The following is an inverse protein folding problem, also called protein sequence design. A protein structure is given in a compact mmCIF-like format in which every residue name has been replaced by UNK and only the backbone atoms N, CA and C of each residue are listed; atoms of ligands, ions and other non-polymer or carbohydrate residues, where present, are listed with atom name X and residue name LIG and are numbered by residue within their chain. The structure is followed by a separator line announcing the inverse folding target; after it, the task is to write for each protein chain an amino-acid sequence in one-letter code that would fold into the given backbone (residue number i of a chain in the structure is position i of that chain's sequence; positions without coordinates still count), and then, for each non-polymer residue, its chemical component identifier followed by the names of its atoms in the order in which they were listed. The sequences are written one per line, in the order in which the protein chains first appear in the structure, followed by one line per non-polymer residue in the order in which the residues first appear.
data_IF_842365641876
#
_entry.id   IF_842365641876
#
_cell.length_a   1.000
_cell.length_b   1.000
_cell.length_c   1.000
_cell.angle_alpha   90.00
_cell.angle_beta   90.00
_cell.angle_gamma   90.00
#
_symmetry.space_group_name_H-M   'P 1'
#
loop_
_entity.id
_entity.type
_entity.pdbx_description
1 polymer ?
#
# COMPACT_ATOMS: atom_id res chain seq x y z
N UNK A 1 2.24 17.43 1.18
CA UNK A 1 2.20 17.02 -0.01
C UNK A 1 2.88 15.69 0.25
N UNK A 2 2.83 14.44 -0.52
CA UNK A 2 3.45 13.29 -0.65
C UNK A 2 4.04 13.52 -2.10
N UNK A 3 5.40 13.33 -2.16
CA UNK A 3 5.65 13.82 -3.47
C UNK A 3 6.01 12.08 -4.03
N UNK A 4 5.41 12.08 -5.38
CA UNK A 4 5.30 10.78 -6.37
C UNK A 4 5.95 10.67 -7.70
N UNK A 5 6.87 11.90 -7.70
CA UNK A 5 7.40 12.17 -8.81
C UNK A 5 8.16 11.21 -9.71
N UNK A 6 7.67 10.75 -10.86
CA UNK A 6 9.13 10.08 -11.45
C UNK A 6 8.73 8.93 -11.82
N UNK A 7 7.92 8.21 -10.72
CA UNK A 7 6.84 7.18 -10.28
C UNK A 7 6.01 6.88 -11.41
N UNK A 8 5.43 7.10 -11.77
CA UNK A 8 4.36 7.80 -13.19
C UNK A 8 4.73 8.45 -14.46
N UNK A 9 3.70 8.32 -15.33
CA UNK A 9 4.42 8.60 -16.81
C UNK A 9 4.28 10.44 -16.48
N UNK A 10 5.09 11.02 -17.19
CA UNK A 10 5.31 12.50 -16.95
C UNK A 10 3.79 12.91 -17.37
N UNK A 11 3.62 13.75 -16.86
CA UNK A 11 2.20 14.52 -16.48
C UNK A 11 1.15 14.30 -15.84
N UNK A 12 1.36 13.33 -15.23
CA UNK A 12 0.13 12.36 -14.57
C UNK A 12 -0.35 12.91 -13.46
N UNK A 13 0.94 12.48 -12.52
CA UNK A 13 0.70 12.92 -11.02
C UNK A 13 1.98 13.11 -10.58
N UNK A 14 2.21 14.47 -9.79
CA UNK A 14 3.61 14.46 -9.28
C UNK A 14 3.56 14.33 -7.61
N UNK A 15 2.29 14.72 -7.17
CA UNK A 15 2.34 15.10 -6.06
C UNK A 15 0.77 14.37 -5.64
N UNK A 16 0.52 14.27 -4.02
CA UNK A 16 -0.69 13.56 -3.31
C UNK A 16 -0.52 14.66 -2.25
N UNK A 17 -2.24 14.97 -2.06
CA UNK A 17 -2.71 15.50 -0.76
C UNK A 17 -2.34 14.78 0.26
N UNK A 18 -2.34 15.21 1.84
CA UNK A 18 -2.37 14.40 2.70
C UNK A 18 -3.65 14.01 3.29
N UNK A 19 -3.46 12.43 3.63
CA UNK A 19 -5.38 11.88 3.52
C UNK A 19 -5.36 11.31 2.69
N UNK A 20 -4.36 11.45 1.19
CA UNK A 20 -5.16 10.63 0.85
C UNK A 20 -5.26 8.83 0.47
N UNK A 21 -5.83 7.98 -0.09
CA UNK A 21 -5.73 6.80 -0.18
C UNK A 21 -5.93 6.35 -1.69
N UNK A 22 -4.67 5.72 -2.36
CA UNK A 22 -5.14 5.16 -3.96
C UNK A 22 -4.90 3.27 -3.84
N UNK A 23 -6.11 3.32 -4.55
CA UNK A 23 -6.01 1.87 -4.97
C UNK A 23 -5.09 1.76 -6.33
N UNK A 24 -4.67 0.39 -6.32
CA UNK A 24 -3.88 0.02 -7.52
C UNK A 24 -4.22 -1.31 -7.88
N UNK A 25 -4.94 -0.81 -9.39
CA UNK A 25 -5.99 -2.35 -9.71
C UNK A 25 -4.93 -2.75 -11.08
N UNK A 26 -4.20 -4.24 -11.14
CA UNK A 26 -4.13 -4.91 -11.87
C UNK A 26 -4.08 -6.61 -11.77
N UNK A 27 -3.76 -7.20 -13.19
CA UNK A 27 -4.13 -8.81 -13.14
C UNK A 27 -2.69 -9.04 -11.87
N UNK A 28 -2.56 -10.29 -12.16
CA UNK A 28 -1.28 -10.73 -11.06
C UNK A 28 -0.29 -10.83 -12.02
N UNK A 29 1.21 -10.49 -11.66
CA UNK A 29 2.47 -10.01 -12.30
C UNK A 29 2.52 -8.89 -13.38
N UNK A 30 1.08 -8.05 -13.44
CA UNK A 30 1.34 -7.09 -13.92
C UNK A 30 2.36 -5.58 -13.70
N UNK A 31 3.12 -5.92 -12.24
CA UNK A 31 3.87 -4.59 -12.27
C UNK A 31 3.47 -4.07 -10.72
N UNK A 32 2.02 -4.70 -10.24
CA UNK A 32 1.71 -3.48 -9.53
C UNK A 32 1.84 -3.49 -7.94
N UNK A 33 2.64 -4.80 -7.72
CA UNK A 33 3.67 -4.12 -6.30
C UNK A 33 4.52 -4.07 -6.80
N UNK A 34 5.51 -3.74 -7.48
CA UNK A 34 6.47 -3.18 -7.43
C UNK A 34 6.12 -1.37 -7.92
N UNK A 35 5.16 -1.46 -8.10
CA UNK A 35 4.54 0.32 -8.53
C UNK A 35 4.37 0.52 -7.18
N UNK A 36 3.64 0.17 -6.16
CA UNK A 36 3.07 0.10 -4.83
C UNK A 36 4.07 0.55 -3.64
N UNK A 37 5.48 -0.35 -4.08
CA UNK A 37 6.70 -0.38 -3.54
C UNK A 37 7.12 0.74 -3.86
N UNK A 38 7.14 1.00 -4.67
CA UNK A 38 8.05 2.42 -5.36
C UNK A 38 7.51 3.69 -4.86
N UNK A 39 5.80 3.56 -5.07
CA UNK A 39 5.26 4.63 -4.75
C UNK A 39 5.36 5.14 -2.90
N UNK A 40 5.07 3.86 -2.21
CA UNK A 40 5.84 3.92 -0.58
C UNK A 40 7.56 4.15 -0.67
N UNK A 41 8.51 3.82 -1.01
CA UNK A 41 9.66 3.97 -0.85
C UNK A 41 10.25 5.30 -1.22
N UNK A 42 9.62 6.13 -2.03
CA UNK A 42 9.68 7.66 -1.84
C UNK A 42 9.93 8.16 -0.94
N UNK A 43 9.35 8.47 0.15
CA UNK A 43 9.29 9.05 1.25
C UNK A 43 10.56 8.59 2.00
N UNK A 44 10.97 7.20 2.14
CA UNK A 44 11.70 6.82 2.77
C UNK A 44 13.24 8.06 3.24
N UNK A 45 13.58 8.83 2.06
CA UNK A 45 14.55 9.54 2.02
C UNK A 45 14.71 10.98 2.88
N UNK A 46 13.07 10.98 2.64
CA UNK A 46 12.29 12.78 3.42
C UNK A 46 11.77 12.52 4.38
N UNK A 47 12.26 11.92 5.25
CA UNK A 47 11.79 11.00 6.94
C UNK A 47 10.21 11.09 7.29
N UNK A 48 10.04 10.25 5.64
CA UNK A 48 8.39 9.51 6.07
C UNK A 48 8.56 8.65 6.77
N UNK A 49 7.74 7.99 7.64
CA UNK A 49 7.43 7.14 8.42
C UNK A 49 6.80 5.80 7.43
N UNK A 50 7.44 4.91 7.13
CA UNK A 50 6.59 3.69 6.55
C UNK A 50 6.16 2.88 7.03
N UNK A 51 4.60 2.83 7.13
CA UNK A 51 3.78 1.90 7.52
C UNK A 51 3.37 0.24 6.47
N UNK A 52 4.04 -0.71 6.47
CA UNK A 52 3.41 -1.77 5.46
C UNK A 52 2.63 -2.87 6.37
N UNK A 53 2.02 -3.31 5.75
CA UNK A 53 0.60 -4.51 5.65
C UNK A 53 1.42 -5.38 4.96
N UNK A 54 2.11 -6.33 5.08
CA UNK A 54 1.88 -7.33 4.36
C UNK A 54 1.42 -9.16 5.10
N UNK A 55 0.34 -9.61 3.52
CA UNK A 55 -0.54 -10.57 3.73
C UNK A 55 0.26 -11.65 3.04
N UNK A 56 1.17 -11.81 2.16
CA UNK A 56 1.71 -12.94 1.71
C UNK A 56 3.50 -12.85 1.24
N UNK A 57 4.11 -11.74 1.05
CA UNK A 57 5.29 -11.60 1.45
C UNK A 57 5.52 -11.41 2.85
N UNK A 58 6.89 -12.40 3.16
CA UNK A 58 7.65 -12.13 4.75
C UNK A 58 7.69 -10.42 4.93
N UNK A 59 7.83 -10.21 6.05
CA UNK A 59 8.40 -8.82 6.26
C UNK A 59 10.22 -8.93 5.91
N UNK A 60 10.68 -10.10 6.18
CA UNK A 60 12.28 -10.03 5.44
C UNK A 60 12.13 -9.96 3.89
N UNK A 61 11.13 -10.17 3.02
CA UNK A 61 11.12 -10.01 1.45
C UNK A 61 10.98 -8.62 1.43
N UNK A 62 9.69 -8.20 2.05
CA UNK A 62 9.60 -7.14 1.68
C UNK A 62 10.80 -5.86 1.90
N UNK A 63 11.61 -6.24 3.51
CA UNK A 63 12.87 -5.32 3.82
C UNK A 63 13.83 -5.53 2.56
N UNK A 64 14.06 -6.59 2.09
CA UNK A 64 14.82 -6.79 1.16
C UNK A 64 14.38 -6.02 -0.12
N UNK A 65 13.27 -5.69 -0.32
CA UNK A 65 12.64 -5.33 -1.33
C UNK A 65 12.68 -3.23 -1.58
N UNK A 66 12.71 -3.15 0.05
CA UNK A 66 12.95 -1.84 -0.05
C UNK A 66 14.05 -1.75 0.09
N UNK A 67 15.36 -1.94 0.70
CA UNK A 67 16.86 -1.81 0.69
C UNK A 67 17.39 -1.70 -0.92
N UNK A 68 16.52 -2.21 -1.63
CA UNK A 68 17.04 -2.75 -3.27
C UNK A 68 16.48 -1.17 -3.76
N UNK A 69 15.93 -0.42 -3.41
CA UNK A 69 15.28 0.65 -3.60
C UNK A 69 15.98 1.94 -3.17
N UNK A 70 15.76 1.98 -1.93
CA UNK A 70 16.44 2.86 -1.07
C UNK A 70 17.67 2.71 -0.02
N UNK A 71 18.53 1.92 -0.64
CA UNK A 71 19.77 1.39 0.41
C UNK A 71 19.51 2.13 1.55
N UNK A 72 20.22 1.66 2.29
CA UNK A 72 20.63 1.91 4.08
C UNK A 72 19.13 3.32 4.02
N UNK A 73 17.91 3.36 4.43
CA UNK A 73 17.15 3.58 4.99
C UNK A 73 16.95 3.69 6.14
N UNK A 74 16.79 4.86 7.46
CA UNK A 74 17.00 4.77 8.44
C UNK A 74 15.86 4.05 9.21
N UNK A 75 15.96 2.06 9.72
CA UNK A 75 14.87 1.32 10.29
C UNK A 75 13.52 2.07 10.85
N UNK A 76 14.46 2.93 11.97
CA UNK A 76 13.29 3.79 12.72
C UNK A 76 11.79 4.22 12.28
N UNK A 77 12.06 4.35 11.17
CA UNK A 77 11.06 4.93 9.87
C UNK A 77 10.45 4.00 9.09
N UNK A 78 10.48 2.88 9.38
CA UNK A 78 10.13 1.65 8.76
C UNK A 78 9.18 0.54 9.87
N UNK A 79 8.12 0.34 9.72
CA UNK A 79 7.28 -0.39 10.97
C UNK A 79 6.40 -1.41 9.39
N UNK A 80 6.68 -3.01 10.17
CA UNK A 80 5.89 -3.76 9.24
C UNK A 80 5.05 -4.88 10.03
N UNK A 81 3.68 -5.29 9.51
CA UNK A 81 2.60 -5.63 10.24
C UNK A 81 3.23 -6.85 9.24
N UNK A 82 3.33 -8.07 10.05
CA UNK A 82 3.54 -9.76 9.00
C UNK A 82 2.29 -10.31 9.23
N UNK A 83 1.92 -10.83 8.40
CA UNK A 83 0.47 -11.54 8.41
C UNK A 83 0.90 -12.79 7.32
N UNK A 84 1.78 -13.30 6.98
CA UNK A 84 2.69 -14.64 6.47
C UNK A 84 2.15 -15.68 6.96
N UNK A 85 2.17 -15.41 8.42
CA UNK A 85 2.03 -16.78 9.52
C UNK A 85 4.08 -17.29 9.59
N UNK A 86 4.74 -16.36 9.07
CA UNK A 86 6.21 -16.67 9.69
C UNK A 86 6.23 -17.02 10.83
N UNK A 87 6.59 -17.88 11.49
CA UNK A 87 7.03 -18.32 12.92
C UNK A 87 8.44 -17.96 13.56
N UNK A 88 9.17 -17.49 12.72
CA UNK A 88 10.39 -16.80 13.23
C UNK A 88 9.92 -15.39 14.38
N UNK A 89 10.89 -15.80 15.93
CA UNK A 89 10.63 -14.78 16.57
C UNK A 89 12.11 -13.62 16.78
N UNK A 90 12.75 -13.59 15.71
CA UNK A 90 13.80 -12.50 16.34
C UNK A 90 13.07 -11.46 15.13
N UNK A 91 14.17 -10.30 15.89
CA UNK A 91 13.56 -9.01 15.84
C UNK A 91 14.73 -8.83 13.98
N UNK A 92 13.35 -8.60 12.96
CA UNK A 92 14.17 -8.46 11.69
C UNK A 92 14.76 -7.73 11.19
N UNK A 93 16.10 -7.43 11.78
CA UNK A 93 17.64 -6.51 10.91
C UNK A 93 16.75 -4.54 11.97
N UNK A 94 16.18 -5.15 13.07
CA UNK A 94 16.42 -3.77 13.91
C UNK A 94 14.73 -3.23 13.51
N UNK A 95 14.14 -3.48 12.36
CA UNK A 95 12.73 -2.61 12.03
C UNK A 95 11.62 -3.19 12.92
N UNK A 96 10.67 -2.45 13.09
CA UNK A 96 9.70 -2.43 14.01
C UNK A 96 8.74 -3.35 13.09
N UNK A 97 8.78 -4.53 13.77
CA UNK A 97 7.99 -6.01 13.16
C UNK A 97 6.62 -6.34 14.16
N UNK A 98 5.60 -5.90 13.67
CA UNK A 98 4.38 -6.67 14.46
C UNK A 98 3.47 -8.18 13.49
N UNK A 99 4.00 -9.31 14.10
CA UNK A 99 3.24 -10.41 13.62
C UNK A 99 2.31 -10.74 13.97
N UNK A 100 1.22 -11.04 12.91
CA UNK A 100 -0.13 -11.47 13.15
C UNK A 100 -0.35 -12.93 12.50
N UNK A 101 -0.98 -13.69 13.36
CA UNK A 101 -1.52 -14.82 12.82
C UNK A 101 -2.07 -15.56 11.00
N UNK A 102 -2.57 -14.69 10.47
CA UNK A 102 -3.27 -14.74 9.30
C UNK A 102 -3.84 -13.06 9.04
N UNK A 103 -4.01 -13.20 7.23
CA UNK A 103 -4.70 -11.85 6.87
C UNK A 103 -5.88 -11.88 6.99
N UNK A 104 -6.74 -12.76 7.56
CA UNK A 104 -8.15 -12.60 8.05
C UNK A 104 -8.05 -11.93 9.89
N UNK A 105 -7.14 -11.41 10.76
CA UNK A 105 -6.95 -11.58 11.41
C UNK A 105 -6.56 -9.33 11.28
N UNK A 106 -8.05 -9.02 11.25
CA UNK A 106 -8.37 -7.63 10.96
C UNK A 106 -7.92 -7.23 12.26
N UNK A 107 -8.06 -7.54 13.44
CA UNK A 107 -8.20 -6.57 15.06
C UNK A 107 -6.40 -7.00 15.27
N UNK A 108 -6.30 -8.23 14.90
CA UNK A 108 -4.33 -8.13 14.96
C UNK A 108 -3.77 -7.00 13.91
N UNK A 109 -4.06 -6.60 13.02
CA UNK A 109 -3.97 -6.22 11.58
C UNK A 109 -4.03 -4.32 12.73
N UNK A 110 -4.85 -4.30 13.11
CA UNK A 110 -5.20 -3.06 13.34
C UNK A 110 -4.71 -2.29 14.88
N UNK A 111 -4.50 -3.68 15.49
CA UNK A 111 -3.51 -3.39 16.99
C UNK A 111 -2.22 -3.31 16.60
N UNK A 112 -1.47 -3.86 15.51
CA UNK A 112 -0.53 -3.83 15.27
C UNK A 112 0.45 -2.82 14.51
N UNK A 113 -0.85 -2.44 13.26
CA UNK A 113 -0.62 -0.27 12.82
C UNK A 113 -0.96 0.60 14.05
N UNK A 114 -1.61 -0.20 14.88
CA UNK A 114 -1.79 1.29 15.83
C UNK A 114 -0.46 1.09 17.19
N UNK A 115 0.44 0.02 17.20
CA UNK A 115 1.38 0.39 18.08
C UNK A 115 2.64 0.80 17.18
N UNK A 116 2.56 0.02 15.77
CA UNK A 116 3.81 0.79 14.98
C UNK A 116 3.48 2.44 14.96
N UNK A 117 2.55 3.23 14.85
CA UNK A 117 2.14 4.41 14.90
C UNK A 117 2.57 5.01 16.11
N UNK A 118 2.30 4.62 16.99
CA UNK A 118 2.48 4.84 18.21
C UNK A 118 3.99 4.96 18.66
N UNK A 119 4.74 4.16 17.82
CA UNK A 119 6.29 3.68 17.64
C UNK A 119 6.81 4.95 16.81
N UNK A 120 6.34 5.78 15.64
CA UNK A 120 6.58 6.56 14.85
C UNK A 120 6.47 7.98 15.61
N UNK A 121 5.23 8.06 16.46
CA UNK A 121 5.21 9.37 17.23
C UNK A 121 6.35 9.43 18.07
N UNK A 122 6.37 8.55 18.65
CA UNK A 122 7.93 8.53 19.59
C UNK A 122 9.36 8.92 19.04
N UNK A 123 9.39 8.62 17.90
CA UNK A 123 10.43 9.01 17.00
C UNK A 123 10.50 10.42 15.85
N UNK A 124 8.81 10.83 16.92
CA UNK A 124 8.84 12.60 16.31
C UNK A 124 8.58 12.09 14.25
N UNK A 125 8.62 11.26 14.01
CA UNK A 125 7.73 10.79 12.66
C UNK A 125 6.32 11.40 12.18
N UNK A 126 5.97 12.30 11.80
CA UNK A 126 4.09 12.34 12.21
C UNK A 126 3.65 12.42 10.21
N UNK A 127 4.73 12.12 9.42
CA UNK A 127 3.65 11.94 7.77
C UNK A 127 4.23 10.57 7.84
N UNK A 128 3.26 9.38 7.33
CA UNK A 128 3.66 8.26 7.64
C UNK A 128 2.38 7.83 5.84
N UNK A 129 3.39 6.91 5.19
CA UNK A 129 2.81 6.27 4.05
C UNK A 129 2.21 4.91 4.82
N UNK A 130 1.30 4.85 4.04
CA UNK A 130 0.72 3.52 4.42
C UNK A 130 0.51 2.31 3.55
N UNK A 131 1.20 1.29 3.57
CA UNK A 131 0.91 0.18 2.43
C UNK A 131 -0.11 -1.22 2.75
N UNK A 132 -0.77 -1.17 2.42
CA UNK A 132 -1.21 -2.67 1.76
C UNK A 132 -1.75 -3.59 0.70
N UNK A 133 -0.59 -4.22 0.55
CA UNK A 133 -0.05 -4.85 -0.01
C UNK A 133 -1.04 -5.84 -0.79
N UNK A 134 -1.97 -6.23 0.07
CA UNK A 134 -3.12 -6.92 -1.26
C UNK A 134 -4.57 -7.18 -0.45
N UNK A 135 -5.23 -6.25 -1.25
CA UNK A 135 -6.91 -6.53 -0.81
C UNK A 135 -7.20 -7.68 -1.15
N UNK A 136 -7.10 -8.19 -2.03
CA UNK A 136 -7.06 -9.33 -3.18
C UNK A 136 -7.31 -10.46 -1.39
N UNK A 137 -5.83 -10.55 -1.20
CA UNK A 137 -5.69 -11.78 -0.12
C UNK A 137 -6.78 -11.66 1.34
N UNK A 138 -6.96 -10.33 1.28
CA UNK A 138 -8.19 -10.21 2.78
C UNK A 138 -9.41 -10.55 1.93
N UNK A 139 -9.57 -10.67 0.95
CA UNK A 139 -10.93 -11.33 0.40
C UNK A 139 -10.92 -12.67 0.21
N UNK A 140 -9.82 -13.08 0.60
CA UNK A 140 -9.62 -14.84 0.51
C UNK A 140 -9.74 -15.46 1.11
N UNK A 141 -10.03 -14.56 2.57
CA UNK A 141 -10.07 -15.00 3.93
C UNK A 141 -11.49 -14.78 4.80
N UNK A 142 -11.92 -13.56 3.89
CA UNK A 142 -12.95 -12.83 4.91
C UNK A 142 -14.00 -12.49 3.70
N UNK A 143 -15.09 -12.31 3.90
CA UNK A 143 -16.13 -11.95 3.24
C UNK A 143 -16.16 -9.93 2.86
N UNK A 144 -16.78 -9.65 1.54
CA UNK A 144 -16.86 -8.43 0.75
C UNK A 144 -17.36 -7.27 2.11
N UNK A 145 -18.37 -8.08 2.68
CA UNK A 145 -18.51 -6.68 3.86
C UNK A 145 -17.92 -6.42 4.82
N UNK A 146 -17.00 -7.40 5.27
CA UNK A 146 -16.20 -7.18 6.46
C UNK A 146 -14.75 -6.65 6.24
N UNK A 147 -14.09 -7.12 4.48
CA UNK A 147 -13.53 -6.43 4.22
C UNK A 147 -13.65 -4.87 3.98
N UNK A 148 -14.60 -4.10 3.62
CA UNK A 148 -15.18 -3.30 3.03
C UNK A 148 -15.10 -2.27 4.30
N UNK A 149 -15.66 -2.74 5.33
CA UNK A 149 -15.60 -2.34 6.84
C UNK A 149 -14.41 -1.87 7.40
N UNK A 150 -13.36 -2.75 6.84
CA UNK A 150 -12.00 -2.63 7.37
C UNK A 150 -11.69 -1.80 6.71
N UNK A 151 -11.08 -1.84 5.12
CA UNK A 151 -10.58 -0.72 4.37
C UNK A 151 -11.39 0.77 4.59
N UNK A 152 -12.35 0.84 5.02
CA UNK A 152 -13.39 1.53 5.44
C UNK A 152 -12.74 2.59 6.87
N UNK A 153 -12.89 1.52 7.92
CA UNK A 153 -11.93 2.51 9.07
C UNK A 153 -10.41 2.71 8.68
N UNK A 154 -9.72 2.12 8.24
CA UNK A 154 -8.61 2.25 7.72
C UNK A 154 -7.79 3.37 6.90
N UNK A 155 -8.89 3.42 5.90
CA UNK A 155 -8.90 4.95 5.30
C UNK A 155 -9.31 5.91 5.45
N UNK A 156 -10.18 6.17 6.41
CA UNK A 156 -10.49 7.01 7.45
C UNK A 156 -9.59 7.79 8.28
N UNK A 157 -8.83 6.38 9.08
CA UNK A 157 -8.21 6.99 9.98
C UNK A 157 -6.75 7.44 9.01
N UNK A 158 -6.15 6.95 8.11
CA UNK A 158 -5.18 7.46 6.79
C UNK A 158 -5.56 9.31 6.57
N UNK A 159 -6.67 9.38 6.28
CA UNK A 159 -7.34 10.60 6.38
C UNK A 159 -7.30 11.56 7.50
N UNK A 160 -7.71 11.17 8.49
CA UNK A 160 -7.93 12.01 9.69
C UNK A 160 -6.10 12.18 10.35
N UNK A 161 -5.14 11.38 9.92
CA UNK A 161 -3.46 11.44 10.35
C UNK A 161 -3.34 12.15 9.17
N UNK A 162 -3.69 12.48 8.15
CA UNK A 162 -3.02 12.54 7.07
C UNK A 162 -2.00 12.23 6.26
N UNK A 163 -1.72 10.81 6.57
CA UNK A 163 -1.55 10.19 6.13
C UNK A 163 -1.20 9.71 4.37
N UNK A 164 -0.70 8.85 3.85
CA UNK A 164 -0.99 8.79 2.59
C UNK A 164 -0.72 6.89 2.20
N UNK A 165 -2.22 6.47 1.67
CA UNK A 165 -2.50 5.17 1.58
C UNK A 165 -2.40 4.98 0.13
N UNK A 166 -1.57 3.70 0.24
CA UNK A 166 -1.15 2.83 -1.07
C UNK A 166 -2.02 1.29 -1.02
N UNK A 167 -2.83 0.48 -1.85
CA UNK A 167 -3.40 -0.53 -1.51
C UNK A 167 -3.41 -1.00 -2.80
N UNK A 168 -3.46 -2.36 -3.15
CA UNK A 168 -3.71 -3.43 -4.30
C UNK A 168 -4.76 -3.88 -3.98
N UNK A 169 -4.99 -4.46 -5.42
CA UNK A 169 -6.12 -5.24 -6.14
C UNK A 169 -5.67 -6.24 -7.41
N UNK A 170 -6.03 -7.30 -7.48
CA UNK A 170 -6.52 -8.08 -8.23
C UNK A 170 -7.78 -7.90 -8.74
N UNK A 171 -7.68 -7.12 -10.14
CA UNK A 171 -9.02 -6.66 -10.99
C UNK A 171 -9.27 -7.37 -11.75
N UNK A 172 -9.11 -8.85 -11.85
CA UNK A 172 -9.48 -10.38 -12.53
C UNK A 172 -9.67 -11.14 -11.76
N UNK A 173 -9.44 -11.32 -10.46
CA UNK A 173 -9.79 -12.48 -9.57
C UNK A 173 -11.36 -12.33 -9.18
N UNK A 174 -12.01 -11.16 -9.12
CA UNK A 174 -12.74 -10.63 -8.38
C UNK A 174 -14.03 -10.25 -9.43
N UNK A 175 -15.21 -10.18 -9.31
CA UNK A 175 -16.48 -9.95 -10.09
C UNK A 175 -16.27 -8.44 -10.16
N UNK A 176 -16.78 -7.94 -11.23
CA UNK A 176 -17.06 -6.13 -11.40
C UNK A 176 -17.79 -5.38 -10.14
N UNK A 177 -18.57 -6.23 -9.60
CA UNK A 177 -19.37 -5.69 -8.57
C UNK A 177 -18.36 -5.33 -7.40
N UNK A 178 -17.73 -6.38 -6.85
CA UNK A 178 -16.65 -6.53 -5.49
C UNK A 178 -15.64 -5.57 -5.91
N UNK A 179 -15.45 -5.64 -7.04
CA UNK A 179 -14.43 -4.39 -7.71
C UNK A 179 -14.48 -3.00 -7.73
N UNK A 180 -15.93 -2.77 -7.94
CA UNK A 180 -16.44 -1.23 -7.96
C UNK A 180 -16.89 -1.22 -6.59
N UNK A 181 -17.32 -1.94 -4.99
CA UNK A 181 -17.44 -1.84 -3.93
C UNK A 181 -16.43 -1.31 -3.64
N UNK A 182 -15.05 -1.99 -3.40
CA UNK A 182 -14.29 -1.72 -3.09
C UNK A 182 -13.65 -0.31 -3.34
N UNK A 183 -13.48 0.23 -4.67
CA UNK A 183 -12.72 1.58 -5.25
C UNK A 183 -13.72 2.54 -4.13
N UNK A 184 -14.81 2.86 -4.12
CA UNK A 184 -15.65 3.55 -3.17
C UNK A 184 -14.50 3.88 -1.86
N UNK A 185 -13.86 3.08 -1.40
CA UNK A 185 -12.97 3.48 0.19
C UNK A 185 -12.05 4.16 -0.33
N UNK A 186 -11.71 4.44 -1.59
CA UNK A 186 -10.30 5.49 -2.19
C UNK A 186 -10.65 6.30 -2.98
N UNK A 187 -9.71 7.22 -2.79
CA UNK A 187 -9.68 9.03 -3.42
C UNK A 187 -9.95 8.74 -4.95
N UNK A 188 -8.73 7.31 -5.08
CA UNK A 188 -8.44 7.19 -6.58
C UNK A 188 -8.07 5.92 -6.98
N UNK A 189 -7.86 5.43 -8.09
CA UNK A 189 -7.10 4.26 -8.57
C UNK A 189 -6.43 4.55 -9.72
N UNK A 190 -5.44 3.55 -9.67
CA UNK A 190 -4.53 3.84 -10.29
C UNK A 190 -4.67 2.28 -11.35
N UNK A 191 -4.65 1.92 -12.57
CA UNK A 191 -5.18 1.07 -13.04
C UNK A 191 -4.24 0.55 -13.86
N UNK A 192 -3.69 -0.86 -14.26
CA UNK A 192 -2.05 -1.42 -14.67
C UNK A 192 -2.56 -2.04 -15.99
N UNK A 193 -2.53 -1.87 -16.79
CA UNK A 193 -2.08 -3.09 -17.73
C UNK A 193 -1.44 -3.47 -19.13
N UNK A 194 -1.44 -4.55 -19.09
CA UNK A 194 -0.53 -5.10 -20.45
C UNK A 194 -1.52 -5.26 -21.67
N UNK A 195 -1.11 -4.60 -22.72
CA UNK A 195 -1.89 -4.35 -23.87
C UNK A 195 -0.93 -5.67 -24.45
N UNK A 196 -2.13 -5.97 -25.87
CA UNK A 196 -1.66 -7.41 -26.45
C UNK A 196 0.03 -7.29 -27.37
N UNK A 197 0.28 -6.30 -27.41
CA UNK A 197 1.83 -5.99 -27.61
C UNK A 197 3.28 -6.01 -26.55
N UNK A 198 2.54 -6.23 -25.34
CA UNK A 198 3.47 -6.18 -24.59
C UNK A 198 3.88 -4.86 -23.46
N UNK A 199 3.27 -4.11 -24.15
CA UNK A 199 3.33 -2.75 -23.84
C UNK A 199 2.64 -2.63 -22.29
N UNK A 200 3.26 -1.63 -21.11
CA UNK A 200 2.51 -1.58 -20.05
C UNK A 200 1.59 -0.33 -20.35
N UNK A 201 0.55 0.21 -20.03
CA UNK A 201 -0.23 1.39 -19.69
C UNK A 201 -0.72 1.54 -18.54
N UNK A 202 -0.96 2.69 -17.96
CA UNK A 202 -1.33 2.82 -16.87
C UNK A 202 -2.56 3.88 -16.98
N UNK A 203 -3.50 3.96 -16.27
CA UNK A 203 -4.69 5.15 -16.24
C UNK A 203 -4.88 5.08 -14.85
N UNK A 204 -5.21 6.63 -14.80
CA UNK A 204 -5.51 7.21 -13.15
C UNK A 204 -7.17 7.24 -12.83
N UNK A 205 -7.99 7.08 -12.18
CA UNK A 205 -9.24 7.44 -12.16
C UNK A 205 -9.90 7.94 -10.30
N UNK A 206 -10.48 8.55 -10.48
CA UNK A 206 -11.15 9.49 -9.02
C UNK A 206 -10.19 10.68 -8.02
N UNK A 207 -9.28 10.75 -9.39
CA UNK A 207 -8.13 11.77 -8.96
C UNK A 207 -8.45 13.33 -9.79
N UNK A 208 -9.13 14.41 -8.94
CA UNK A 208 -9.31 15.72 -10.34
C UNK A 208 -7.89 16.04 -10.67
N UNK A 209 -8.71 16.84 -12.22
CA UNK A 209 -7.38 17.21 -12.95
C UNK A 209 -6.66 16.38 -13.28
N UNK A 210 -6.37 15.31 -13.42
CA UNK A 210 -5.84 14.05 -13.75
C UNK A 210 -6.41 13.35 -15.23
N UNK A 211 -5.68 13.08 -16.33
CA UNK A 211 -6.07 12.96 -17.21
C UNK A 211 -6.77 11.16 -17.36
N UNK A 212 -8.06 11.09 -17.54
CA UNK A 212 -8.24 9.14 -17.58
C UNK A 212 -8.10 8.63 -18.99
N UNK A 213 -7.18 8.85 -19.32
CA UNK A 213 -7.08 8.20 -20.62
C UNK A 213 -5.91 6.89 -20.00
N UNK A 214 -5.41 6.07 -20.81
CA UNK A 214 -4.28 4.88 -20.88
C UNK A 214 -3.37 5.36 -21.28
N UNK A 215 -1.96 5.65 -20.42
CA UNK A 215 -0.69 6.10 -21.13
C UNK A 215 0.44 4.74 -21.08
N UNK A 216 0.82 5.14 -21.86
CA UNK A 216 2.15 4.03 -21.98
C UNK A 216 3.31 4.51 -20.88
N UNK A 217 3.46 3.06 -19.90
CA UNK A 217 4.70 3.32 -18.86
C UNK A 217 6.23 2.79 -19.18
#
# INVERSE_FOLDING_TARGET
MYEITDILPAGTLSELEPGTSLLIAAPAMSGKQELALDLLATGLDERDGLLMVTTSETAVECIDELERRVPSFNHDQVGIVDCSGSSQQETIREIATQRVSSPGDLTGISIGTTKLMQQFTSHNISSVRHGLVSVSTLLQFLNLDTVFKFLHIYTTRITDTGGLGIFTVDNVSHDQQTINTIMTEFNGMIELRETETGEREVRIRGIPDVPHDWNSV
#
